data_IF_317165272797
#
_entry.id   IF_317165272797
#
_cell.length_a   1.000
_cell.length_b   1.000
_cell.length_c   1.000
_cell.angle_alpha   90.00
_cell.angle_beta   90.00
_cell.angle_gamma   90.00
#
_symmetry.space_group_name_H-M   'P 1'
#
loop_
_entity.id
_entity.type
_entity.pdbx_description
1 polymer ?
#
# COMPACT_ATOMS: atom_id res chain seq x y z
N UNK A 1 17.49 5.60 -13.58
CA UNK A 1 16.26 5.61 -12.89
C UNK A 1 15.85 4.75 -12.26
N UNK A 2 15.81 5.46 -10.82
CA UNK A 2 15.42 4.41 -9.75
C UNK A 2 14.17 3.24 -9.72
N UNK A 3 14.38 2.14 -9.02
CA UNK A 3 13.07 1.43 -9.61
C UNK A 3 11.90 1.77 -8.70
N UNK A 4 11.81 2.92 -7.81
CA UNK A 4 11.45 3.61 -7.08
C UNK A 4 9.64 4.85 -7.93
N UNK A 5 10.87 5.55 -9.11
CA UNK A 5 9.99 6.36 -9.72
C UNK A 5 9.13 5.48 -10.71
N UNK A 6 9.36 4.21 -11.52
CA UNK A 6 8.39 3.61 -11.99
C UNK A 6 7.14 3.01 -11.10
N UNK A 7 7.74 2.23 -10.37
CA UNK A 7 6.51 1.52 -8.95
C UNK A 7 5.47 2.94 -9.09
N UNK A 8 6.01 4.18 -8.64
CA UNK A 8 5.08 5.46 -7.99
C UNK A 8 4.17 5.62 -9.63
N UNK A 9 4.68 5.56 -10.58
CA UNK A 9 4.11 6.50 -11.48
C UNK A 9 2.83 5.25 -12.41
N UNK A 10 3.57 4.51 -12.14
CA UNK A 10 2.54 2.85 -12.28
C UNK A 10 1.59 2.56 -11.21
N UNK A 11 1.15 2.78 -9.82
CA UNK A 11 0.61 2.90 -8.91
C UNK A 11 -0.34 4.10 -8.95
N UNK A 12 -0.20 5.20 -9.79
CA UNK A 12 -0.56 6.53 -9.06
C UNK A 12 -1.80 6.72 -10.81
N UNK A 13 -0.99 5.89 -11.66
CA UNK A 13 -1.89 5.71 -13.12
C UNK A 13 -3.12 4.68 -12.32
N UNK A 14 -2.43 3.13 -11.55
CA UNK A 14 -3.82 2.73 -11.22
C UNK A 14 -4.92 3.15 -10.81
N UNK A 15 -4.27 3.73 -9.43
CA UNK A 15 -5.64 5.02 -8.47
C UNK A 15 -6.27 5.64 -9.75
N UNK A 16 -5.62 6.12 -10.37
CA UNK A 16 -6.49 7.15 -11.43
C UNK A 16 -7.66 6.21 -12.16
N UNK A 17 -6.54 4.85 -12.60
CA UNK A 17 -8.11 4.32 -13.45
C UNK A 17 -9.15 4.02 -12.29
N UNK A 18 -8.84 3.58 -11.29
CA UNK A 18 -9.85 2.84 -10.00
C UNK A 18 -10.38 4.12 -9.25
N UNK A 19 -11.36 4.68 -9.34
CA UNK A 19 -11.42 5.86 -8.60
C UNK A 19 -12.26 5.28 -7.23
N UNK A 20 -12.73 3.93 -7.45
CA UNK A 20 -13.68 3.04 -6.50
C UNK A 20 -12.79 2.88 -4.90
N UNK A 21 -11.61 2.50 -5.29
CA UNK A 21 -10.68 2.71 -3.78
C UNK A 21 -10.35 3.89 -3.40
N UNK A 22 -10.87 5.29 -3.96
CA UNK A 22 -10.47 6.43 -2.90
C UNK A 22 -9.13 6.33 -2.66
N UNK A 23 -8.12 6.30 -3.23
CA UNK A 23 -6.60 6.32 -1.99
C UNK A 23 -6.25 7.28 -2.17
N UNK A 24 -7.11 8.63 -2.56
CA UNK A 24 -6.33 9.74 -2.33
C UNK A 24 -6.99 10.00 -0.37
N UNK A 25 -7.47 9.12 -0.23
CA UNK A 25 -8.19 9.65 1.39
C UNK A 25 -7.65 8.12 2.21
N UNK A 26 -6.60 7.61 1.49
CA UNK A 26 -6.28 6.66 2.22
C UNK A 26 -5.83 7.26 3.60
N UNK A 27 -5.57 7.69 4.50
CA UNK A 27 -5.46 8.04 5.85
C UNK A 27 -6.57 8.10 6.33
N UNK A 28 -7.94 8.39 5.70
CA UNK A 28 -9.00 7.82 6.64
C UNK A 28 -9.67 6.61 6.39
N UNK A 29 -9.19 5.91 5.70
CA UNK A 29 -9.11 4.52 5.11
C UNK A 29 -8.36 3.80 6.43
N UNK A 30 -7.32 3.70 6.46
CA UNK A 30 -6.52 3.07 7.42
C UNK A 30 -6.77 3.76 9.04
N UNK A 31 -7.07 4.84 9.12
CA UNK A 31 -7.72 4.83 10.26
C UNK A 31 -8.91 4.49 10.72
N UNK A 32 -10.26 4.60 9.59
CA UNK A 32 -11.09 3.54 9.92
C UNK A 32 -11.11 1.74 9.70
N UNK A 33 -10.36 1.36 9.39
CA UNK A 33 -9.67 -0.23 9.39
C UNK A 33 -9.22 -0.13 10.81
N UNK A 34 -8.57 0.45 11.18
CA UNK A 34 -7.25 0.23 12.56
C UNK A 34 -6.55 -0.34 12.28
N UNK A 35 -5.74 0.36 10.77
CA UNK A 35 -4.57 0.00 10.32
C UNK A 35 -3.43 1.02 10.71
N UNK A 36 -2.20 0.74 11.78
CA UNK A 36 -1.82 1.93 12.20
C UNK A 36 -0.87 2.70 10.67
N UNK A 37 -0.83 3.73 11.08
CA UNK A 37 -0.13 5.15 10.27
C UNK A 37 1.00 6.08 11.01
N UNK A 38 1.69 6.56 10.26
CA UNK A 38 2.23 8.00 10.25
C UNK A 38 3.33 7.49 11.63
N UNK A 39 3.82 7.87 12.84
CA UNK A 39 4.76 7.72 13.92
C UNK A 39 4.42 6.32 14.31
N UNK A 40 3.79 5.83 13.88
CA UNK A 40 3.63 4.08 14.69
C UNK A 40 3.64 3.32 13.60
N UNK A 41 4.74 3.78 12.54
CA UNK A 41 5.02 2.84 11.63
C UNK A 41 5.31 1.48 11.05
N UNK A 42 6.18 0.75 12.78
CA UNK A 42 6.63 -0.14 13.08
C UNK A 42 5.86 -1.21 13.08
N UNK A 43 4.25 -0.79 13.93
CA UNK A 43 3.07 -1.34 13.84
C UNK A 43 3.03 -2.16 12.66
N UNK A 44 2.70 -1.31 11.38
CA UNK A 44 2.19 -1.48 10.01
C UNK A 44 2.83 -2.02 9.60
N UNK A 45 5.18 -2.15 9.85
CA UNK A 45 5.77 -3.22 9.32
C UNK A 45 5.21 -4.03 10.07
N UNK A 46 5.03 -4.71 10.95
CA UNK A 46 4.63 -5.74 12.05
C UNK A 46 2.94 -6.00 11.91
N UNK A 47 2.34 -5.79 11.21
CA UNK A 47 0.82 -5.69 10.88
C UNK A 47 0.65 -7.16 9.46
N UNK A 48 -0.22 -7.56 10.35
CA UNK A 48 -1.11 -9.10 9.90
C UNK A 48 -1.92 -8.52 8.75
N UNK A 49 -2.05 -9.05 7.69
CA UNK A 49 -2.82 -8.76 6.34
C UNK A 49 -3.06 -9.49 5.67
N UNK A 50 -3.54 -10.74 6.32
CA UNK A 50 -4.38 -12.35 5.79
C UNK A 50 -5.74 -11.48 5.94
N UNK A 51 -6.28 -11.04 6.60
CA UNK A 51 -7.52 -10.65 6.24
C UNK A 51 -8.15 -9.29 5.71
N UNK A 52 -6.83 -8.98 4.99
CA UNK A 52 -7.54 -7.13 4.58
C UNK A 52 -8.30 -7.33 3.30
N UNK A 53 -8.52 -6.39 2.71
CA UNK A 53 -9.80 -6.38 1.84
C UNK A 53 -8.56 -5.77 0.49
N UNK A 54 -9.03 -5.32 -0.72
CA UNK A 54 -7.83 -5.07 -1.82
C UNK A 54 -7.78 -3.50 -1.12
N UNK A 55 -9.07 -2.46 -1.06
CA UNK A 55 -8.69 -1.24 -0.42
C UNK A 55 -7.77 -1.49 0.81
N UNK A 56 -8.19 -2.21 1.78
CA UNK A 56 -6.98 -2.19 2.76
C UNK A 56 -5.50 -2.51 2.83
N UNK A 57 -4.95 -2.79 1.49
CA UNK A 57 -3.91 -3.89 1.26
C UNK A 57 -3.13 -1.93 0.23
N UNK A 58 -4.26 -1.68 -0.54
CA UNK A 58 -3.87 -0.73 -1.18
C UNK A 58 -3.45 1.16 -1.11
N UNK A 59 -4.47 1.20 0.22
CA UNK A 59 -3.97 1.76 0.91
C UNK A 59 -2.67 2.40 1.71
N UNK A 60 -2.22 1.51 2.34
CA UNK A 60 -0.93 1.22 2.64
C UNK A 60 -0.19 1.40 1.66
N UNK A 61 0.09 1.07 0.74
CA UNK A 61 1.29 1.39 -0.30
C UNK A 61 1.15 2.64 -1.14
N UNK A 62 -0.39 3.88 -1.10
CA UNK A 62 -0.34 5.30 -1.35
C UNK A 62 0.13 5.60 -0.24
N UNK A 63 0.21 5.45 0.82
CA UNK A 63 0.86 6.16 1.65
C UNK A 63 2.38 5.83 2.04
N UNK A 64 2.94 4.86 1.81
CA UNK A 64 4.30 4.85 1.63
C UNK A 64 4.64 5.45 0.75
N UNK A 65 4.38 5.53 -0.68
CA UNK A 65 4.52 6.57 -2.00
C UNK A 65 4.42 7.84 -1.35
N UNK A 66 3.06 8.26 -0.75
CA UNK A 66 3.28 9.86 -0.34
C UNK A 66 4.62 10.10 0.87
N UNK A 67 4.78 8.84 1.45
CA UNK A 67 5.76 9.30 2.30
C UNK A 67 7.41 9.64 1.45
N UNK A 68 7.71 9.10 0.71
CA UNK A 68 8.74 9.33 -0.24
C UNK A 68 9.18 10.82 -0.62
N UNK A 69 7.66 11.32 -0.96
CA UNK A 69 7.86 12.85 -1.28
C UNK A 69 7.82 13.81 0.08
N UNK A 70 8.04 13.74 0.92
CA UNK A 70 7.90 14.10 2.13
C UNK A 70 9.45 13.82 3.28
N UNK A 71 10.31 12.74 2.67
CA UNK A 71 11.41 11.67 3.29
C UNK A 71 12.16 10.91 2.13
N UNK A 72 12.93 11.05 1.56
CA UNK A 72 13.57 10.41 0.44
C UNK A 72 14.48 9.58 0.99
N UNK A 73 14.08 8.35 0.30
CA UNK A 73 13.94 6.34 0.42
C UNK A 73 13.14 6.09 1.27
N UNK A 74 12.14 7.02 1.87
CA UNK A 74 10.91 6.03 3.10
C UNK A 74 10.41 4.80 1.94
N UNK A 75 9.93 5.30 0.85
CA UNK A 75 9.71 4.10 -0.20
C UNK A 75 10.46 2.78 -0.48
N UNK A 76 11.83 3.26 -0.82
CA UNK A 76 13.15 2.31 -0.37
C UNK A 76 13.22 1.27 0.65
N UNK A 77 12.65 2.14 1.86
CA UNK A 77 12.93 1.57 3.52
C UNK A 77 11.94 0.39 3.60
N UNK A 78 10.45 0.99 2.75
CA UNK A 78 9.14 -0.54 3.16
C UNK A 78 9.73 -1.38 1.81
N UNK A 79 10.37 -1.12 0.61
CA UNK A 79 11.17 -2.40 -0.01
C UNK A 79 11.61 -2.69 0.43
N UNK A 80 12.96 -2.16 1.27
CA UNK A 80 13.64 -3.14 1.89
C UNK A 80 13.35 -4.53 3.03
N UNK A 81 12.43 -3.65 3.93
CA UNK A 81 11.52 -4.01 5.27
C UNK A 81 10.51 -5.21 4.54
N UNK A 82 10.48 -5.54 3.44
CA UNK A 82 9.73 -6.55 2.68
C UNK A 82 7.95 -6.06 2.73
N UNK A 83 7.96 -4.46 3.25
CA UNK A 83 6.17 -4.56 3.35
C UNK A 83 5.56 -4.60 1.91
N UNK A 84 6.39 -3.87 0.59
CA UNK A 84 5.54 -4.20 -0.56
C UNK A 84 5.14 -5.30 -1.19
N UNK A 85 6.15 -5.91 -1.13
CA UNK A 85 5.80 -7.27 -1.20
C UNK A 85 5.10 -8.08 -0.53
N UNK A 86 4.95 -8.07 0.66
CA UNK A 86 4.17 -8.70 1.60
C UNK A 86 2.46 -7.99 1.05
N UNK A 87 2.11 -6.90 1.02
CA UNK A 87 1.15 -6.69 0.56
C UNK A 87 0.46 -6.24 -0.79
N UNK A 88 1.73 -6.53 -2.20
CA UNK A 88 1.56 -7.15 -3.40
C UNK A 88 1.18 -8.38 -3.45
N UNK A 89 1.79 -9.45 -2.49
CA UNK A 89 1.31 -10.73 -2.63
C UNK A 89 0.03 -11.27 -1.48
N UNK A 90 -0.50 -10.25 -0.69
CA UNK A 90 -1.92 -10.47 -0.36
C UNK A 90 -2.92 -9.85 -1.84
N UNK A 91 -2.66 -8.99 -2.12
CA UNK A 91 -3.70 -8.52 -3.56
C UNK A 91 -3.21 -9.51 -4.85
N UNK A 92 -2.87 -10.05 -4.90
CA UNK A 92 -2.59 -11.52 -5.77
C UNK A 92 -3.11 -12.42 -5.01
N UNK A 93 -3.05 -13.04 -3.63
CA UNK A 93 -4.18 -14.20 -3.21
C UNK A 93 -5.77 -13.19 -3.47
N UNK A 94 -5.89 -12.31 -3.16
CA UNK A 94 -7.71 -11.46 -3.38
C UNK A 94 -7.44 -12.12 -4.98
N UNK A 95 -6.66 -11.72 -5.54
CA UNK A 95 -7.14 -11.74 -7.40
C UNK A 95 -7.62 -13.27 -7.53
N UNK A 96 -6.52 -14.04 -6.92
CA UNK A 96 -6.76 -15.58 -7.30
C UNK A 96 -8.10 -16.01 -6.77
N UNK A 97 -8.24 -15.65 -5.56
CA UNK A 97 -9.49 -16.31 -4.93
C UNK A 97 -10.58 -15.69 -5.39
N UNK A 98 -11.03 -14.46 -6.12
CA UNK A 98 -12.04 -13.81 -7.04
C UNK A 98 -11.78 -14.46 -8.37
N UNK A 99 -11.00 -15.55 -8.54
CA UNK A 99 -10.85 -16.11 -10.31
C UNK A 99 -11.28 -17.11 -10.42
N UNK A 100 -11.02 -17.78 -8.74
CA UNK A 100 -11.48 -19.27 -9.00
C UNK A 100 -11.95 -19.68 -7.88
N UNK A 101 -12.46 -18.87 -7.16
CA UNK A 101 -14.16 -19.20 -6.01
C UNK A 101 -15.50 -19.05 -6.61
#
# INVERSE_FOLDING_TARGET
>A
MDGTDSFEKEFYGFSEEHPEYDLTRYGEILEKRNIPWGWDSRKMHEADVSEFDEQSVLAPIMGTIRAERFCDGALLAFFDDGCISKWLKRLKDIDRQRRFG
#
